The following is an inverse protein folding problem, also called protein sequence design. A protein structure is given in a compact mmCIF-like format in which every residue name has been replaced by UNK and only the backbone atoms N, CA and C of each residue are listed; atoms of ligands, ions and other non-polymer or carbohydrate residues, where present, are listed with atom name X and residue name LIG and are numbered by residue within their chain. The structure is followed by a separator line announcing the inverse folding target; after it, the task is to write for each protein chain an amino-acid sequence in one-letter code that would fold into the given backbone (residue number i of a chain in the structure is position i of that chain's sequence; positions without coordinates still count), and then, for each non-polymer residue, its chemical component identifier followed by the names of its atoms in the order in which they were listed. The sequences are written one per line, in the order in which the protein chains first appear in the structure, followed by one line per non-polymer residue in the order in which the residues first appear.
data_IF_302021090135
#
_entry.id   IF_302021090135
#
_cell.length_a   1.000
_cell.length_b   1.000
_cell.length_c   1.000
_cell.angle_alpha   90.00
_cell.angle_beta   90.00
_cell.angle_gamma   90.00
#
_symmetry.space_group_name_H-M   'P 1'
#
loop_
_entity.id
_entity.type
_entity.pdbx_description
1 polymer ?
#
# COMPACT_ATOMS: atom_id res chain seq x y z
N UNK A 1 16.57 -13.87 -21.21
CA UNK A 1 17.54 -12.16 -20.53
C UNK A 1 17.14 -12.01 -19.64
N UNK A 2 15.95 -11.82 -19.01
CA UNK A 2 15.20 -11.47 -17.68
C UNK A 2 15.99 -11.74 -16.51
N UNK A 3 16.57 -13.06 -16.52
CA UNK A 3 17.26 -13.24 -15.38
C UNK A 3 18.81 -12.53 -15.36
N UNK A 4 19.50 -12.34 -16.00
CA UNK A 4 20.41 -11.84 -16.24
C UNK A 4 20.10 -10.25 -15.50
N UNK A 5 18.75 -9.68 -15.60
CA UNK A 5 18.94 -8.53 -15.30
C UNK A 5 18.31 -8.29 -14.04
N UNK A 6 17.91 -9.36 -13.38
CA UNK A 6 17.49 -9.75 -12.18
C UNK A 6 18.80 -9.47 -11.17
N UNK A 7 20.06 -10.81 -11.63
CA UNK A 7 20.82 -11.12 -11.43
C UNK A 7 21.80 -9.72 -11.25
N UNK A 8 21.80 -8.79 -11.96
CA UNK A 8 22.93 -7.47 -12.27
C UNK A 8 22.14 -6.37 -11.15
N UNK A 9 20.62 -5.99 -10.86
CA UNK A 9 20.27 -5.17 -10.47
C UNK A 9 20.08 -5.39 -8.83
N UNK A 10 20.19 -6.74 -8.89
CA UNK A 10 20.33 -7.26 -6.93
C UNK A 10 19.01 -6.58 -6.22
N UNK A 11 17.86 -7.89 -6.52
CA UNK A 11 16.84 -7.94 -5.59
C UNK A 11 17.63 -8.41 -4.61
N UNK A 12 17.64 -6.96 -3.37
CA UNK A 12 18.26 -7.38 -1.89
C UNK A 12 17.73 -8.49 -1.24
N UNK A 13 18.21 -10.06 -1.05
CA UNK A 13 18.11 -10.97 -0.40
C UNK A 13 17.81 -10.47 1.12
N UNK A 14 17.83 -9.85 1.69
CA UNK A 14 17.55 -9.72 3.13
C UNK A 14 16.50 -8.22 2.98
N UNK A 15 15.22 -8.53 3.72
CA UNK A 15 14.09 -7.69 3.91
C UNK A 15 15.06 -7.24 4.93
N UNK A 16 15.58 -5.47 4.90
CA UNK A 16 16.14 -4.86 6.07
C UNK A 16 15.22 -3.87 6.28
N UNK A 17 13.13 -4.50 6.58
CA UNK A 17 12.91 -3.62 7.58
C UNK A 17 13.89 -3.37 8.80
N UNK A 18 14.15 -2.32 9.44
CA UNK A 18 14.87 -2.15 10.69
C UNK A 18 14.24 -2.64 11.73
N UNK A 19 14.58 -3.03 13.05
CA UNK A 19 14.03 -2.97 14.48
C UNK A 19 13.18 -1.81 14.60
N UNK A 20 12.01 -2.77 14.80
CA UNK A 20 10.69 -1.77 15.21
C UNK A 20 11.57 -0.48 16.40
N UNK A 21 11.15 0.69 15.90
CA UNK A 21 11.76 1.82 16.93
C UNK A 21 10.02 2.20 17.98
N UNK A 22 9.82 2.59 18.88
CA UNK A 22 8.85 2.90 19.91
C UNK A 22 8.16 4.04 19.05
N UNK A 23 8.65 4.39 18.23
CA UNK A 23 7.64 5.63 17.64
C UNK A 23 7.45 4.92 16.51
N UNK A 24 7.17 3.88 15.71
CA UNK A 24 6.81 3.39 14.53
C UNK A 24 5.32 3.26 15.04
N UNK A 25 4.56 3.74 14.14
CA UNK A 25 3.17 3.42 13.79
C UNK A 25 2.48 2.40 12.92
N UNK A 26 2.12 0.98 12.99
CA UNK A 26 1.26 0.81 12.10
C UNK A 26 -0.35 0.63 12.24
N UNK A 27 -1.05 0.89 11.26
CA UNK A 27 -2.59 1.14 11.55
C UNK A 27 -2.91 -0.42 10.39
N UNK A 28 -2.96 -1.41 11.11
CA UNK A 28 -3.75 -2.72 10.29
C UNK A 28 -5.26 -3.35 10.27
N UNK A 29 -6.27 -3.03 9.54
CA UNK A 29 -7.52 -2.84 9.62
C UNK A 29 -7.73 -4.49 9.19
N UNK A 30 -6.67 -5.26 8.65
CA UNK A 30 -7.04 -6.59 8.19
C UNK A 30 -8.00 -7.45 8.95
N UNK A 31 -7.62 -7.27 10.29
CA UNK A 31 -7.89 -8.44 11.09
C UNK A 31 -8.94 -7.60 11.81
N UNK A 32 -9.13 -6.15 12.29
CA UNK A 32 -9.62 -5.67 13.30
C UNK A 32 -10.94 -5.12 12.43
N UNK A 33 -11.00 -5.06 11.27
CA UNK A 33 -11.70 -3.80 11.01
C UNK A 33 -11.62 -1.92 11.40
N UNK A 34 -10.88 -2.10 11.84
CA UNK A 34 -10.71 -0.69 12.94
C UNK A 34 -9.46 0.23 12.28
N UNK A 35 -9.25 0.91 11.78
CA UNK A 35 -8.96 2.29 11.13
C UNK A 35 -8.09 2.91 12.18
N UNK A 36 -6.76 2.29 12.86
CA UNK A 36 -6.02 3.26 13.61
C UNK A 36 -6.41 4.73 13.47
N UNK A 37 -5.86 5.36 14.79
CA UNK A 37 -5.82 6.90 15.17
C UNK A 37 -4.24 7.28 14.53
N UNK A 38 -4.84 8.52 13.82
CA UNK A 38 -3.95 9.48 12.69
C UNK A 38 -4.24 8.99 11.04
N UNK A 39 -4.88 8.01 10.96
CA UNK A 39 -5.44 7.56 9.51
C UNK A 39 -6.67 8.33 9.16
N UNK A 40 -6.71 9.14 8.15
CA UNK A 40 -7.84 9.36 7.50
C UNK A 40 -8.14 8.75 5.99
N UNK A 41 -9.54 8.95 5.77
CA UNK A 41 -9.40 8.64 4.32
C UNK A 41 -10.83 9.21 3.84
N UNK A 42 -10.52 9.72 2.04
CA UNK A 42 -11.65 9.97 1.34
C UNK A 42 -12.86 9.88 1.87
N UNK A 43 -14.02 10.37 1.19
CA UNK A 43 -15.02 10.06 1.77
C UNK A 43 -16.18 9.10 0.81
N UNK A 44 -15.32 8.77 -0.39
CA UNK A 44 -16.03 7.41 -1.00
C UNK A 44 -14.94 6.05 -0.54
N UNK A 45 -14.07 6.58 0.51
CA UNK A 45 -13.67 4.82 1.03
C UNK A 45 -14.42 4.58 1.95
N UNK A 46 -14.59 2.96 1.95
CA UNK A 46 -15.35 2.18 2.75
C UNK A 46 -14.69 1.20 2.85
N UNK A 47 -14.65 0.56 4.18
CA UNK A 47 -13.97 -0.52 4.51
C UNK A 47 -15.23 -1.78 4.72
N UNK A 48 -14.26 -2.74 3.84
CA UNK A 48 -15.32 -3.55 3.50
C UNK A 48 -15.04 -5.30 4.32
N UNK A 49 -15.68 -5.86 4.79
CA UNK A 49 -15.40 -7.16 4.84
C UNK A 49 -15.48 -8.27 3.72
N UNK A 50 -14.48 -8.80 3.34
CA UNK A 50 -14.06 -10.05 1.93
C UNK A 50 -15.07 -10.68 2.25
N UNK A 51 -15.68 -11.54 0.78
CA UNK A 51 -16.44 -12.56 0.74
C UNK A 51 -15.77 -13.58 1.52
N UNK A 52 -16.70 -14.28 2.60
CA UNK A 52 -16.09 -15.91 3.02
C UNK A 52 -15.19 -15.81 4.39
N UNK A 53 -14.75 -14.24 4.31
CA UNK A 53 -13.52 -14.36 5.36
C UNK A 53 -14.39 -12.95 6.26
N UNK A 54 -13.41 -13.38 7.77
CA UNK A 54 -13.27 -11.83 8.71
C UNK A 54 -12.37 -10.81 8.42
N UNK A 55 -11.88 -11.04 7.05
CA UNK A 55 -10.96 -10.02 6.67
C UNK A 55 -11.33 -8.65 5.68
N UNK A 56 -10.80 -7.56 6.46
CA UNK A 56 -11.27 -5.97 6.12
C UNK A 56 -10.25 -5.80 5.07
N UNK A 57 -11.07 -4.64 4.35
CA UNK A 57 -9.72 -3.95 3.33
C UNK A 57 -10.36 -2.25 3.00
N UNK A 58 -9.68 -1.59 2.89
CA UNK A 58 -10.23 -0.40 2.50
C UNK A 58 -10.05 -0.09 1.10
N UNK A 59 -11.62 0.15 0.46
CA UNK A 59 -11.73 0.36 -1.09
C UNK A 59 -11.99 1.20 -1.36
N UNK A 60 -12.01 1.95 -2.81
CA UNK A 60 -12.83 3.84 -3.43
C UNK A 60 -13.87 3.52 -3.67
N UNK A 61 -14.34 2.23 -4.06
CA UNK A 61 -15.91 2.28 -4.92
C UNK A 61 -17.02 1.83 -3.15
N UNK A 62 -18.33 2.38 -3.81
CA UNK A 62 -18.90 2.53 -2.27
C UNK A 62 -19.74 1.46 -2.51
N UNK A 63 -20.30 0.68 -4.06
CA UNK A 63 -20.75 -0.45 -3.75
C UNK A 63 -20.34 -1.62 -4.52
N UNK A 64 -19.58 -2.57 -3.83
CA UNK A 64 -18.85 -3.53 -4.04
C UNK A 64 -20.03 -4.67 -4.47
N UNK A 65 -21.20 -5.27 -4.24
CA UNK A 65 -21.64 -5.79 -4.07
C UNK A 65 -22.97 -6.24 -5.08
N UNK A 66 -22.92 -4.67 -5.52
CA UNK A 66 -24.57 -4.58 -6.43
C UNK A 66 -24.09 -3.88 -8.06
N UNK A 67 -23.13 -3.86 -8.27
CA UNK A 67 -22.17 -3.57 -9.57
C UNK A 67 -21.07 -3.73 -10.13
N UNK A 68 -21.13 -4.51 -11.43
CA UNK A 68 -20.42 -4.57 -11.75
C UNK A 68 -19.33 -3.45 -13.07
N UNK A 69 -19.97 -2.52 -12.88
CA UNK A 69 -19.98 -1.24 -13.55
C UNK A 69 -19.24 -0.10 -12.81
N UNK A 70 -19.05 -0.42 -11.54
CA UNK A 70 -18.55 0.86 -10.50
C UNK A 70 -17.29 0.78 -11.37
N UNK A 71 -17.00 1.83 -11.84
CA UNK A 71 -15.48 2.29 -12.05
C UNK A 71 -14.36 2.89 -10.99
N UNK A 72 -13.72 2.20 -10.60
CA UNK A 72 -12.58 2.83 -9.31
C UNK A 72 -12.08 4.25 -9.96
N UNK A 73 -12.91 5.32 -9.55
CA UNK A 73 -11.90 6.47 -9.75
C UNK A 73 -10.30 6.84 -8.64
N UNK A 74 -10.80 5.86 -7.35
CA UNK A 74 -9.53 6.03 -6.69
C UNK A 74 -10.11 7.10 -5.03
N UNK A 75 -9.16 7.37 -4.35
CA UNK A 75 -9.35 7.95 -3.61
C UNK A 75 -8.30 8.37 -2.71
N UNK A 76 -8.18 8.75 -1.47
CA UNK A 76 -7.35 9.17 -0.17
C UNK A 76 -7.17 8.33 0.73
N UNK A 77 -5.77 8.47 1.15
CA UNK A 77 -5.59 8.54 2.63
C UNK A 77 -4.93 9.80 3.01
N UNK A 78 -5.23 10.04 4.85
CA UNK A 78 -3.75 11.10 5.19
C UNK A 78 -3.42 10.54 6.46
N UNK A 79 -2.28 11.03 6.34
CA UNK A 79 -1.86 10.53 7.97
C UNK A 79 -1.08 11.31 8.48
N UNK A 80 -0.95 11.59 9.89
CA UNK A 80 -0.40 12.21 10.53
C UNK A 80 0.82 11.66 11.03
N UNK A 81 2.42 12.77 11.10
CA UNK A 81 3.76 12.16 11.59
C UNK A 81 3.75 13.26 13.37
N UNK A 82 3.50 11.82 14.14
CA UNK A 82 3.25 12.48 15.37
C UNK A 82 5.15 12.67 15.99
N UNK A 83 5.85 12.38 15.42
CA UNK A 83 7.25 12.37 15.64
C UNK A 83 8.02 13.85 15.39
N UNK A 84 9.20 13.78 15.75
CA UNK A 84 9.71 15.45 15.34
C UNK A 84 10.81 15.07 14.32
N UNK A 85 10.85 13.57 13.80
CA UNK A 85 11.94 13.19 12.70
C UNK A 85 11.17 12.51 11.81
N UNK A 86 12.07 12.59 10.78
CA UNK A 86 11.41 12.17 9.32
C UNK A 86 11.02 10.64 9.13
N UNK A 87 10.01 10.22 8.52
CA UNK A 87 9.84 9.06 8.93
C UNK A 87 9.50 8.27 7.17
N UNK A 88 9.65 7.12 6.89
CA UNK A 88 8.98 6.42 5.86
C UNK A 88 7.42 6.38 6.18
N UNK A 89 7.13 6.41 4.81
CA UNK A 89 5.62 6.11 5.27
C UNK A 89 5.19 4.68 4.00
N UNK A 90 4.83 3.70 4.48
CA UNK A 90 4.32 1.98 3.46
C UNK A 90 2.84 2.20 3.89
N UNK A 91 2.10 1.82 2.13
CA UNK A 91 1.33 1.13 2.21
C UNK A 91 0.93 -0.69 1.92
N UNK A 92 0.21 -1.11 2.43
CA UNK A 92 -0.09 -2.60 2.23
C UNK A 92 -0.97 -2.74 1.77
N UNK A 93 -1.11 -3.57 0.21
CA UNK A 93 -2.31 -3.41 -0.46
C UNK A 93 -2.26 -4.90 -0.98
N UNK A 94 -3.37 -5.56 -1.66
CA UNK A 94 -3.59 -6.81 -1.90
C UNK A 94 -3.28 -6.74 -3.33
N UNK A 95 -2.44 -7.73 -3.39
CA UNK A 95 -2.20 -8.70 -5.13
C UNK A 95 -2.88 -9.86 -5.12
N UNK A 96 -2.62 -10.74 -6.52
CA UNK A 96 -3.15 -11.61 -6.74
C UNK A 96 -2.12 -12.30 -7.56
N UNK A 97 -1.48 -13.50 -7.50
CA UNK A 97 -0.76 -14.35 -8.67
C UNK A 97 -1.55 -15.94 -8.48
N UNK A 98 -0.58 -16.69 -9.87
CA UNK A 98 -0.15 -15.96 -10.88
C UNK A 98 -1.21 -15.15 -11.66
N UNK A 99 -0.31 -14.57 -12.63
CA UNK A 99 -0.78 -13.30 -13.41
C UNK A 99 -2.07 -13.73 -14.33
N UNK A 100 -2.53 -13.21 -15.20
CA UNK A 100 -3.13 -11.68 -15.10
C UNK A 100 -3.86 -11.60 -13.67
N UNK A 101 -3.18 -10.40 -12.64
CA UNK A 101 -3.61 -10.08 -11.69
C UNK A 101 -5.22 -9.49 -11.56
N UNK A 102 -5.99 -9.89 -10.78
CA UNK A 102 -7.80 -9.76 -10.62
C UNK A 102 -7.69 -8.12 -10.06
N UNK A 103 -6.61 -7.67 -9.22
CA UNK A 103 -6.63 -6.00 -8.79
C UNK A 103 -5.72 -5.15 -9.82
N UNK A 104 -5.86 -3.84 -9.65
CA UNK A 104 -5.45 -2.87 -10.85
C UNK A 104 -4.17 -2.68 -10.57
N UNK A 105 -3.45 -1.95 -11.33
CA UNK A 105 -2.33 -1.32 -11.24
C UNK A 105 -2.67 -0.06 -10.86
N UNK A 106 -2.27 0.76 -9.31
CA UNK A 106 -2.35 1.88 -8.95
C UNK A 106 -1.37 2.71 -8.86
N UNK A 107 -1.60 4.32 -9.25
CA UNK A 107 -0.96 5.01 -9.36
C UNK A 107 -1.36 5.71 -7.55
N UNK A 108 0.04 5.59 -6.81
CA UNK A 108 0.07 6.41 -5.48
C UNK A 108 0.60 7.72 -5.31
N UNK A 109 0.52 8.58 -5.54
CA UNK A 109 0.74 10.16 -5.46
C UNK A 109 0.48 10.75 -4.25
N UNK A 110 2.14 12.09 -3.82
CA UNK A 110 1.91 12.46 -2.71
C UNK A 110 2.14 13.64 -3.32
N UNK A 111 2.18 14.86 -2.17
CA UNK A 111 2.57 16.34 -2.86
C UNK A 111 3.03 16.49 -1.13
N UNK A 112 4.04 16.38 -1.15
CA UNK A 112 5.38 16.59 -0.02
C UNK A 112 6.24 17.32 -0.16
N UNK A 113 6.60 18.14 -0.21
CA UNK A 113 7.51 19.01 -0.64
C UNK A 113 8.01 18.60 -2.26
N UNK A 114 7.03 18.23 -2.94
CA UNK A 114 7.20 17.94 -4.13
C UNK A 114 6.20 16.83 -5.19
N UNK A 115 5.67 16.83 -6.10
CA UNK A 115 4.59 15.96 -6.51
C UNK A 115 5.54 14.70 -6.70
N UNK A 116 5.57 13.42 -5.83
CA UNK A 116 6.12 12.19 -5.78
C UNK A 116 4.60 11.28 -5.91
N UNK A 117 5.71 10.48 -7.36
CA UNK A 117 4.60 9.29 -7.70
C UNK A 117 4.97 7.71 -8.16
N UNK A 118 4.55 6.55 -7.44
CA UNK A 118 4.76 5.34 -7.40
C UNK A 118 3.53 4.68 -8.03
N UNK A 119 4.20 3.45 -8.38
CA UNK A 119 3.50 2.20 -9.38
C UNK A 119 3.29 1.37 -8.16
N UNK A 120 2.40 1.05 -7.71
CA UNK A 120 1.80 -0.15 -6.61
C UNK A 120 1.13 -1.39 -8.04
N UNK A 121 2.15 -2.24 -8.05
CA UNK A 121 2.03 -3.25 -9.04
C UNK A 121 1.31 -4.28 -8.11
N UNK A 122 0.20 -4.68 -8.68
CA UNK A 122 -0.60 -5.87 -7.82
C UNK A 122 -0.51 -7.49 -8.57
N UNK A 123 0.54 -7.33 -9.29
CA UNK A 123 1.19 -8.84 -9.71
C UNK A 123 1.83 -9.55 -8.15
N UNK A 124 1.65 -10.99 -7.90
CA UNK A 124 2.30 -11.41 -6.93
C UNK A 124 2.95 -12.48 -7.83
N UNK A 125 4.66 -12.44 -7.51
CA UNK A 125 5.64 -13.49 -8.34
C UNK A 125 6.27 -14.21 -7.04
N UNK A 126 6.49 -15.60 -7.41
CA UNK A 126 7.15 -16.83 -7.01
C UNK A 126 6.07 -18.03 -6.06
N UNK A 127 4.53 -17.69 -6.86
CA UNK A 127 3.60 -18.53 -6.36
C UNK A 127 3.84 -19.92 -7.29
N UNK A 128 4.34 -19.99 -8.36
CA UNK A 128 4.45 -20.80 -9.10
C UNK A 128 2.58 -21.09 -9.99
N UNK A 129 2.15 -22.30 -9.87
CA UNK A 129 0.38 -22.28 -10.53
C UNK A 129 -0.02 -22.02 -9.27
N UNK A 130 0.27 -21.86 -8.05
CA UNK A 130 -0.54 -21.76 -6.85
C UNK A 130 -1.34 -20.15 -7.12
N UNK A 131 -2.65 -20.61 -7.17
CA UNK A 131 -3.90 -19.04 -6.92
C UNK A 131 -3.57 -19.11 -5.53
N UNK A 132 -3.22 -17.51 -5.22
CA UNK A 132 -3.13 -16.74 -4.15
C UNK A 132 -3.90 -15.06 -4.02
N UNK A 133 -3.81 -14.76 -2.86
CA UNK A 133 -4.39 -13.67 -2.62
C UNK A 133 -3.37 -13.12 -1.57
N UNK A 134 -2.08 -12.36 -1.61
CA UNK A 134 -1.39 -11.70 -0.99
C UNK A 134 -1.54 -10.09 -0.82
N UNK A 135 -0.84 -9.60 0.88
CA UNK A 135 -0.84 -8.67 1.25
C UNK A 135 0.54 -8.05 0.70
N UNK A 136 1.03 -6.97 0.11
CA UNK A 136 2.38 -6.73 -0.86
C UNK A 136 2.43 -5.14 0.06
N UNK A 137 3.49 -4.94 0.60
CA UNK A 137 4.34 -3.82 1.45
C UNK A 137 4.66 -2.88 0.28
N UNK A 138 4.47 -1.80 0.14
CA UNK A 138 5.20 -0.69 -0.86
C UNK A 138 5.87 0.55 -0.16
N UNK A 139 6.92 1.25 -0.02
CA UNK A 139 7.26 2.77 0.07
C UNK A 139 6.38 3.73 -0.95
N UNK A 140 5.93 4.69 0.00
CA UNK A 140 5.26 5.69 -0.80
C UNK A 140 6.20 7.31 -0.59
N UNK A 141 6.92 7.11 -0.41
CA UNK A 141 7.73 7.94 0.58
C UNK A 141 7.76 8.70 1.71
N UNK A 142 8.21 9.82 2.05
CA UNK A 142 8.40 10.51 3.62
C UNK A 142 7.41 10.48 3.93
N UNK A 143 7.51 11.31 5.71
CA UNK A 143 6.50 12.19 6.16
C UNK A 143 7.55 13.10 6.76
N UNK A 144 7.87 14.14 6.88
CA UNK A 144 8.75 15.00 7.93
C UNK A 144 7.60 15.10 8.90
N UNK A 145 8.60 15.69 9.92
CA UNK A 145 8.37 16.47 11.61
C UNK A 145 7.34 17.21 11.67
N UNK A 146 5.87 16.86 12.58
CA UNK A 146 4.86 17.87 12.28
C UNK A 146 3.79 17.73 11.33
N UNK A 147 4.01 17.15 10.21
CA UNK A 147 3.25 17.25 9.09
C UNK A 147 1.75 16.44 9.83
N UNK A 148 0.83 17.66 9.43
CA UNK A 148 -0.58 16.90 10.35
C UNK A 148 -1.52 16.78 8.09
N UNK A 149 -2.01 15.81 8.10
CA UNK A 149 -3.22 15.55 7.03
C UNK A 149 -1.92 15.45 5.61
N UNK A 150 -0.72 14.47 5.78
CA UNK A 150 -0.37 14.36 4.93
C UNK A 150 -0.81 13.45 3.98
N UNK A 151 -1.24 13.45 2.72
CA UNK A 151 -2.20 13.12 1.62
C UNK A 151 -1.67 12.53 0.64
N UNK A 152 -1.88 10.87 0.57
CA UNK A 152 -1.62 9.70 -0.64
C UNK A 152 -2.99 9.02 -1.39
N UNK A 153 -2.58 10.09 -2.26
CA UNK A 153 -3.74 9.77 -3.55
C UNK A 153 -3.53 8.23 -4.39
N UNK A 154 -4.42 7.78 -4.39
CA UNK A 154 -4.24 6.35 -5.06
C UNK A 154 -5.25 6.53 -6.30
N UNK A 155 -4.91 6.34 -7.32
CA UNK A 155 -5.23 6.14 -8.90
C UNK A 155 -5.03 4.55 -9.38
N UNK A 156 -6.35 3.97 -9.49
CA UNK A 156 -6.48 2.87 -10.62
C UNK A 156 -6.08 3.39 -11.86
N UNK A 157 -4.97 2.66 -12.54
CA UNK A 157 -5.07 2.75 -13.80
C UNK A 157 -5.49 1.60 -14.92
N UNK A 158 -6.84 0.92 -14.41
CA UNK A 158 -7.04 0.17 -15.58
C UNK A 158 -8.06 -0.30 -14.55
N UNK A 159 -9.50 -1.11 -15.39
CA UNK A 159 -10.00 -1.30 -14.41
C UNK A 159 -9.78 -3.54 -14.66
N UNK A 160 -10.71 -3.46 -13.42
CA UNK A 160 -9.92 -5.18 -13.16
C UNK A 160 -11.34 -6.00 -12.39
N UNK A 161 -11.35 -7.20 -12.11
CA UNK A 161 -11.98 -7.78 -11.41
C UNK A 161 -12.84 -7.28 -10.26
N UNK A 162 -11.70 -7.02 -9.32
CA UNK A 162 -11.77 -6.33 -7.88
C UNK A 162 -11.11 -4.64 -8.17
N UNK A 163 -12.15 -3.98 -7.64
CA UNK A 163 -11.07 -2.36 -7.19
C UNK A 163 -10.03 -2.78 -6.00
N UNK A 164 -8.86 -1.36 -5.94
CA UNK A 164 -7.70 -1.33 -5.21
C UNK A 164 -8.58 -2.17 -3.52
N UNK A 165 -7.75 -2.43 -3.15
CA UNK A 165 -7.82 -2.79 -2.00
C UNK A 165 -6.69 -2.31 -1.09
N UNK A 166 -6.51 -1.23 -0.13
CA UNK A 166 -5.57 -0.84 1.03
C UNK A 166 -6.18 -1.70 2.04
N UNK A 167 -4.84 -2.04 3.03
CA UNK A 167 -4.94 -3.23 3.97
C UNK A 167 -4.33 -2.65 5.54
N UNK A 168 -3.13 -1.62 4.88
CA UNK A 168 -2.37 -1.23 6.06
C UNK A 168 -1.74 0.25 5.81
N UNK A 169 -2.03 0.67 6.68
CA UNK A 169 -0.62 1.79 6.59
C UNK A 169 0.29 1.90 7.65
N UNK A 170 1.61 1.73 7.73
CA UNK A 170 2.77 1.86 8.55
C UNK A 170 3.86 3.11 8.47
N UNK A 171 4.04 3.75 9.46
CA UNK A 171 4.94 5.04 9.42
C UNK A 171 5.93 4.32 10.47
N UNK A 172 7.87 4.55 9.68
CA UNK A 172 8.56 4.27 10.23
C UNK A 172 9.48 5.05 10.25
N UNK A 173 10.78 4.42 11.23
CA UNK A 173 12.01 5.71 11.03
C UNK A 173 12.54 5.39 9.99
N UNK A 174 13.16 6.32 9.00
CA UNK A 174 14.23 6.11 7.85
C UNK A 174 15.33 5.10 8.71
N UNK A 175 15.26 4.06 7.90
CA UNK A 175 16.79 2.68 7.55
C UNK A 175 17.70 3.76 6.95
N UNK A 176 18.90 4.80 7.41
CA UNK A 176 19.88 5.20 7.34
C UNK A 176 20.71 4.28 6.53
N UNK A 177 20.57 3.24 7.10
CA UNK A 177 22.23 2.29 6.69
C UNK A 177 21.35 1.36 5.35
N UNK A 178 20.71 1.81 4.81
CA UNK A 178 20.37 1.15 3.20
C UNK A 178 21.26 2.16 2.16
N UNK A 179 22.01 3.06 2.33
CA UNK A 179 23.09 3.86 1.40
C UNK A 179 24.32 3.11 1.52
N UNK A 180 24.97 2.50 2.21
CA UNK A 180 26.29 2.15 2.38
C UNK A 180 26.05 0.58 1.56
N UNK A 181 25.44 0.03 0.64
CA UNK A 181 25.52 -1.15 -0.08
C UNK A 181 24.31 -0.84 -1.42
N UNK A 182 25.43 -0.14 -2.61
CA UNK A 182 25.14 -0.47 -4.25
C UNK A 182 26.84 -0.43 -4.20
#
# INVERSE_FOLDING_TARGET
EIQKIIDTIGVPKERTLGKFGAIDRCSNWFDSGIIGEGVKYSPNGVLYTMPNTEKHVLSFVKDLENDNNVVDQGGWISINNPSDVVMDVFVSYMTTGPGPSKYPTVEATRNNRGKETYILDPKSIGWGDKSVHVSRLANVGKIYPGAVNDTVYFRPLEKTEYPFRLIAVAITLINENSKEKL
#
